data_IF_054313994815
#
_entry.id   IF_054313994815
#
_cell.length_a   1.000
_cell.length_b   1.000
_cell.length_c   1.000
_cell.angle_alpha   90.00
_cell.angle_beta   90.00
_cell.angle_gamma   90.00
#
_symmetry.space_group_name_H-M   'P 1'
#
loop_
_entity.id
_entity.type
_entity.pdbx_description
1 polymer ?
#
# COMPACT_ATOMS: atom_id res chain seq x y z
N UNK A 1 27.80 -14.80 -11.57
CA UNK A 1 27.22 -12.78 -11.64
C UNK A 1 27.11 -12.57 -10.25
N UNK A 2 27.42 -10.95 -9.49
CA UNK A 2 27.27 -10.75 -8.12
C UNK A 2 25.58 -10.79 -7.96
N UNK A 3 25.33 -10.95 -6.95
CA UNK A 3 23.26 -10.36 -6.69
C UNK A 3 23.64 -9.21 -7.19
N UNK A 4 24.33 -7.88 -6.33
CA UNK A 4 24.19 -6.76 -6.85
C UNK A 4 23.84 -6.39 -8.31
N UNK A 5 24.71 -7.11 -9.35
CA UNK A 5 24.34 -7.02 -10.79
C UNK A 5 23.27 -7.30 -10.98
N UNK A 6 22.93 -8.29 -10.64
CA UNK A 6 21.26 -9.25 -11.06
C UNK A 6 20.22 -8.43 -10.65
N UNK A 7 20.66 -7.75 -9.53
CA UNK A 7 19.56 -6.39 -8.86
C UNK A 7 19.61 -5.33 -10.03
N UNK A 8 20.63 -4.76 -10.38
CA UNK A 8 20.87 -3.98 -11.43
C UNK A 8 20.23 -4.06 -12.74
N UNK A 9 20.72 -5.30 -13.07
CA UNK A 9 20.28 -5.82 -14.43
C UNK A 9 18.43 -5.52 -14.70
N UNK A 10 18.14 -6.21 -13.41
CA UNK A 10 16.63 -6.64 -13.49
C UNK A 10 15.74 -4.83 -13.33
N UNK A 11 16.38 -3.91 -12.37
CA UNK A 11 16.17 -2.71 -12.33
C UNK A 11 16.19 -2.12 -13.47
N UNK A 12 16.82 -1.67 -14.56
CA UNK A 12 17.15 -1.69 -15.79
C UNK A 12 16.55 -2.11 -17.04
N UNK A 13 15.52 -3.38 -16.19
CA UNK A 13 15.14 -4.14 -17.25
C UNK A 13 13.66 -3.12 -17.88
N UNK A 14 12.95 -3.62 -18.99
CA UNK A 14 11.95 -2.62 -19.58
C UNK A 14 10.95 -3.42 -18.61
N UNK A 15 10.65 -4.49 -18.15
CA UNK A 15 9.53 -5.44 -17.30
C UNK A 15 9.57 -4.31 -15.85
N UNK A 16 10.64 -4.12 -15.97
CA UNK A 16 10.74 -3.11 -14.24
C UNK A 16 10.38 -1.61 -14.78
N UNK A 17 10.82 -0.94 -15.74
CA UNK A 17 9.90 -0.05 -16.38
C UNK A 17 9.04 0.61 -16.95
N UNK A 18 8.38 -0.58 -16.75
CA UNK A 18 6.73 -0.83 -16.76
C UNK A 18 6.02 -0.85 -15.48
N UNK A 19 6.65 -1.07 -14.24
CA UNK A 19 6.05 -1.14 -13.64
C UNK A 19 5.28 0.80 -12.71
N UNK A 20 4.37 0.47 -11.96
CA UNK A 20 3.50 2.23 -11.82
C UNK A 20 4.82 2.11 -10.80
N UNK A 21 5.28 3.92 -10.44
CA UNK A 21 6.15 4.57 -9.76
C UNK A 21 5.77 4.24 -8.06
N UNK A 22 4.62 3.67 -7.79
CA UNK A 22 5.02 3.16 -6.35
C UNK A 22 5.22 1.72 -5.96
N UNK A 23 5.01 0.85 -6.96
CA UNK A 23 5.65 -0.20 -7.07
C UNK A 23 6.99 -0.36 -7.22
N UNK A 24 7.67 0.73 -8.28
CA UNK A 24 9.33 0.50 -8.38
C UNK A 24 9.85 0.75 -6.87
N UNK A 25 9.20 1.86 -6.07
CA UNK A 25 9.70 2.39 -4.80
C UNK A 25 9.45 1.36 -3.78
N UNK A 26 8.49 0.66 -3.43
CA UNK A 26 8.44 -0.56 -3.12
C UNK A 26 9.46 -1.70 -3.13
N UNK A 27 9.87 -2.47 -4.30
CA UNK A 27 10.70 -3.23 -4.53
C UNK A 27 12.07 -2.37 -4.64
N UNK A 28 12.69 -1.35 -4.81
CA UNK A 28 13.70 -0.78 -4.06
C UNK A 28 13.85 -0.74 -3.12
N UNK A 29 12.94 -0.51 -2.31
CA UNK A 29 13.08 -0.63 -0.42
C UNK A 29 13.25 -2.68 -0.35
N UNK A 30 12.10 -3.66 -0.87
CA UNK A 30 12.66 -4.45 -0.63
C UNK A 30 13.59 -5.51 -0.75
N UNK A 31 14.02 -4.44 -1.85
CA UNK A 31 15.53 -5.06 -2.48
C UNK A 31 17.10 -4.50 -1.75
N UNK A 32 16.54 -3.61 -1.44
CA UNK A 32 17.54 -2.97 -0.12
C UNK A 32 17.85 -3.59 0.59
N UNK A 33 16.58 -4.49 1.45
CA UNK A 33 16.64 -5.10 2.43
C UNK A 33 17.39 -6.56 1.76
N UNK A 34 17.07 -6.74 0.82
CA UNK A 34 17.70 -8.57 0.35
C UNK A 34 19.48 -7.82 0.50
N UNK A 35 19.78 -6.62 -0.56
CA UNK A 35 21.21 -7.06 -0.79
C UNK A 35 22.01 -6.57 0.67
N UNK A 36 21.02 -5.76 1.64
CA UNK A 36 21.86 -5.30 3.02
C UNK A 36 22.15 -6.83 4.05
N UNK A 37 21.40 -8.00 3.67
CA UNK A 37 21.15 -9.03 4.29
C UNK A 37 22.42 -9.63 4.36
N UNK A 38 22.99 -10.37 5.38
CA UNK A 38 24.10 -10.94 5.68
C UNK A 38 24.20 -12.18 5.60
N UNK A 39 25.22 -13.15 5.04
CA UNK A 39 24.84 -14.64 5.31
C UNK A 39 26.51 -14.70 5.22
N UNK A 40 26.87 -15.64 6.20
CA UNK A 40 28.55 -16.01 6.05
C UNK A 40 29.33 -15.19 5.88
N UNK A 41 29.20 -14.03 7.00
CA UNK A 41 29.88 -12.78 7.02
C UNK A 41 30.08 -11.80 6.09
N UNK A 42 29.05 -11.87 5.77
CA UNK A 42 29.42 -10.57 4.06
C UNK A 42 27.85 -10.65 3.89
N UNK A 43 27.49 -9.39 3.30
CA UNK A 43 26.33 -9.02 2.58
C UNK A 43 26.14 -9.95 1.06
N UNK A 44 24.46 -10.07 0.94
CA UNK A 44 24.43 -11.13 -0.06
C UNK A 44 24.49 -10.33 -1.25
N UNK A 45 24.52 -9.08 -1.29
CA UNK A 45 25.25 -8.02 -2.70
C UNK A 45 26.59 -8.25 -3.40
N UNK A 46 27.37 -9.09 -2.19
CA UNK A 46 28.55 -9.48 -2.65
C UNK A 46 28.60 -10.94 -2.72
N UNK A 47 27.92 -11.87 -2.55
CA UNK A 47 27.47 -13.20 -2.96
C UNK A 47 27.49 -13.48 -4.84
N UNK A 48 28.16 -14.19 -5.38
CA UNK A 48 28.02 -14.71 -6.39
C UNK A 48 26.30 -15.38 -6.69
N UNK A 49 25.25 -15.21 -7.64
CA UNK A 49 24.54 -15.68 -7.62
C UNK A 49 24.26 -17.41 -7.17
N UNK A 50 24.72 -18.20 -8.05
CA UNK A 50 25.07 -19.40 -7.89
C UNK A 50 24.90 -20.10 -6.79
N UNK A 51 26.39 -19.50 -5.97
CA UNK A 51 26.56 -19.53 -4.67
C UNK A 51 25.31 -19.02 -3.75
N UNK A 52 24.44 -18.69 -4.00
CA UNK A 52 23.65 -18.72 -2.68
C UNK A 52 22.50 -19.99 -3.11
N UNK A 53 22.85 -20.90 -1.74
CA UNK A 53 22.27 -22.06 -1.53
C UNK A 53 20.52 -21.74 -0.96
N UNK A 54 20.16 -22.71 -1.13
CA UNK A 54 18.84 -22.85 -0.44
C UNK A 54 18.69 -22.70 0.82
N UNK A 55 19.70 -23.29 1.54
CA UNK A 55 20.25 -23.14 3.11
C UNK A 55 20.36 -21.27 3.13
N UNK A 56 21.28 -20.43 2.55
CA UNK A 56 20.98 -19.36 3.11
C UNK A 56 20.00 -18.72 2.58
N UNK A 57 19.37 -19.07 1.52
CA UNK A 57 18.02 -18.91 1.24
C UNK A 57 17.06 -18.27 2.49
N UNK A 58 16.87 -20.07 2.98
CA UNK A 58 15.89 -20.02 4.06
C UNK A 58 16.53 -19.25 5.65
N UNK A 59 17.74 -18.68 5.48
CA UNK A 59 18.19 -18.49 6.87
C UNK A 59 18.04 -16.86 6.41
N UNK A 60 18.30 -16.12 5.14
CA UNK A 60 17.59 -14.98 4.68
C UNK A 60 16.48 -14.47 5.51
N UNK A 61 15.60 -15.83 4.98
CA UNK A 61 13.96 -15.57 5.52
C UNK A 61 13.80 -15.27 6.55
N UNK A 62 13.66 -16.12 7.40
CA UNK A 62 14.06 -16.06 9.02
C UNK A 62 14.39 -15.37 9.31
N UNK A 63 15.81 -14.81 8.97
CA UNK A 63 16.18 -13.36 9.62
C UNK A 63 14.98 -12.48 9.42
N UNK A 64 14.23 -12.15 7.98
CA UNK A 64 13.45 -11.30 7.55
C UNK A 64 11.91 -11.30 8.56
N UNK A 65 11.58 -12.58 8.63
CA UNK A 65 10.67 -12.51 9.38
C UNK A 65 10.61 -12.04 11.26
N UNK A 66 12.28 -12.33 11.81
CA UNK A 66 11.48 -11.51 12.70
C UNK A 66 12.14 -10.41 13.00
N UNK A 67 12.20 -9.45 11.98
CA UNK A 67 11.85 -7.95 11.63
C UNK A 67 10.46 -8.20 11.23
N UNK A 68 9.60 -8.67 10.71
CA UNK A 68 8.16 -9.25 10.84
C UNK A 68 7.87 -9.67 9.19
N UNK A 69 6.78 -11.08 9.49
CA UNK A 69 6.72 -11.75 8.30
C UNK A 69 6.11 -11.01 7.15
N UNK A 70 4.99 -9.62 7.20
CA UNK A 70 4.49 -9.14 6.28
C UNK A 70 6.25 -8.77 5.49
N UNK A 71 7.18 -8.08 5.89
CA UNK A 71 8.46 -7.75 5.62
C UNK A 71 9.14 -8.81 4.92
N UNK A 72 8.93 -9.77 5.20
CA UNK A 72 9.64 -11.13 5.09
C UNK A 72 8.79 -11.94 3.86
N UNK A 73 7.58 -11.38 3.65
CA UNK A 73 6.79 -11.99 2.48
C UNK A 73 7.08 -11.45 1.32
N UNK A 74 7.06 -9.73 1.55
CA UNK A 74 7.33 -9.07 0.47
C UNK A 74 8.51 -8.97 -0.47
N UNK A 75 9.84 -9.11 0.79
CA UNK A 75 10.68 -9.58 0.25
C UNK A 75 11.59 -10.18 -0.70
N UNK A 76 10.62 -11.68 -0.03
CA UNK A 76 10.94 -12.84 -1.29
C UNK A 76 10.45 -13.20 -1.91
N UNK A 77 9.41 -12.24 -2.01
CA UNK A 77 7.64 -12.25 -3.53
C UNK A 77 9.17 -11.52 -4.49
N UNK A 78 9.56 -9.95 -3.87
CA UNK A 78 10.33 -9.17 -4.81
C UNK A 78 11.52 -10.07 -5.51
N UNK A 79 12.61 -11.06 -3.98
CA UNK A 79 13.65 -11.59 -4.75
C UNK A 79 13.26 -12.44 -5.60
N UNK A 80 12.20 -13.48 -5.67
CA UNK A 80 11.88 -14.20 -6.37
C UNK A 80 11.50 -13.60 -8.05
N UNK A 81 10.75 -12.37 -7.85
CA UNK A 81 11.17 -12.22 -9.05
C UNK A 81 12.15 -11.73 -10.07
N UNK A 82 13.01 -11.26 -8.84
CA UNK A 82 14.84 -10.83 -9.57
C UNK A 82 15.28 -11.87 -9.93
N UNK A 83 15.56 -13.20 -9.44
CA UNK A 83 16.09 -14.43 -9.69
C UNK A 83 15.39 -15.09 -10.77
N UNK A 84 14.32 -14.84 -10.92
CA UNK A 84 13.65 -15.39 -12.05
C UNK A 84 13.61 -14.61 -13.11
N UNK A 85 14.36 -13.95 -13.19
CA UNK A 85 14.81 -12.48 -14.26
C UNK A 85 15.90 -13.35 -14.92
N UNK A 86 16.83 -13.68 -13.80
CA UNK A 86 18.19 -13.97 -13.88
C UNK A 86 17.84 -15.12 -14.45
N UNK A 87 17.25 -16.12 -14.68
CA UNK A 87 17.35 -17.52 -14.85
C UNK A 87 16.62 -17.39 -16.54
N UNK A 88 15.58 -16.48 -16.47
CA UNK A 88 15.48 -16.18 -17.84
C UNK A 88 16.20 -15.73 -19.25
N UNK A 89 17.28 -14.73 -18.55
CA UNK A 89 18.21 -14.02 -19.17
C UNK A 89 19.25 -14.50 -19.22
N UNK A 90 19.37 -15.82 -18.44
CA UNK A 90 20.79 -17.18 -18.33
C UNK A 90 21.96 -16.29 -17.64
N UNK A 91 21.49 -15.14 -16.67
CA UNK A 91 22.44 -14.80 -15.80
C UNK A 91 22.41 -15.86 -14.01
N UNK A 92 21.83 -16.55 -14.23
CA UNK A 92 21.97 -17.63 -13.21
C UNK A 92 21.25 -18.86 -13.52
N UNK A 93 21.72 -20.05 -12.73
CA UNK A 93 21.16 -20.98 -13.38
C UNK A 93 19.72 -21.90 -12.61
N UNK A 94 19.62 -20.59 -11.53
CA UNK A 94 18.74 -21.29 -10.91
C UNK A 94 18.14 -20.32 -9.60
N UNK A 95 16.84 -20.42 -8.95
CA UNK A 95 16.63 -19.57 -8.05
C UNK A 95 16.46 -20.59 -6.65
N UNK A 96 17.28 -19.63 -5.86
CA UNK A 96 17.39 -20.58 -5.13
C UNK A 96 16.18 -20.29 -3.77
N UNK A 97 15.54 -19.10 -3.83
CA UNK A 97 14.08 -18.42 -3.34
C UNK A 97 13.14 -19.28 -3.57
N UNK A 98 13.00 -20.12 -4.98
CA UNK A 98 11.60 -20.26 -5.01
C UNK A 98 11.21 -21.36 -4.35
N UNK A 99 11.46 -22.45 -3.69
CA UNK A 99 11.03 -23.12 -3.03
C UNK A 99 11.32 -22.62 -1.11
N UNK A 100 11.35 -21.70 -0.24
CA UNK A 100 11.34 -21.00 0.67
C UNK A 100 10.05 -20.99 0.80
N UNK A 101 9.32 -21.59 1.71
CA UNK A 101 7.51 -21.21 2.22
C UNK A 101 7.59 -20.23 2.83
N UNK A 102 6.89 -19.27 2.49
CA UNK A 102 6.18 -17.92 3.00
C UNK A 102 5.35 -18.42 4.43
N UNK A 103 5.75 -18.03 5.11
CA UNK A 103 5.11 -18.00 6.85
C UNK A 103 3.15 -17.33 6.76
N UNK A 104 2.69 -17.61 7.08
CA UNK A 104 1.28 -17.23 7.01
C UNK A 104 1.22 -15.57 8.18
N UNK A 105 1.40 -14.53 7.84
CA UNK A 105 0.62 -13.68 8.76
C UNK A 105 -0.90 -13.78 9.75
N UNK A 106 -0.52 -13.11 10.43
CA UNK A 106 -1.96 -13.09 11.22
C UNK A 106 -3.19 -12.18 10.91
N UNK A 107 -4.08 -12.88 10.34
CA UNK A 107 -5.02 -11.65 10.04
C UNK A 107 -5.35 -10.77 11.40
N UNK A 108 -5.89 -9.60 10.57
CA UNK A 108 -6.34 -7.91 11.29
C UNK A 108 -7.77 -8.94 12.31
N UNK A 109 -7.95 -9.08 13.59
CA UNK A 109 -8.92 -9.56 14.42
C UNK A 109 -10.26 -8.11 14.23
N UNK A 110 -9.70 -6.87 14.48
CA UNK A 110 -10.66 -6.31 14.72
C UNK A 110 -11.16 -5.79 13.52
N UNK A 111 -12.15 -5.22 13.15
CA UNK A 111 -13.93 -5.02 12.20
C UNK A 111 -14.19 -3.82 13.18
N UNK A 112 -14.53 -2.65 12.14
CA UNK A 112 -15.25 -1.30 13.11
C UNK A 112 -16.21 -1.70 12.44
N UNK A 113 -17.19 -2.00 13.52
CA UNK A 113 -19.09 -1.81 13.60
C UNK A 113 -19.18 -0.57 12.98
N UNK A 114 -20.80 -0.38 13.11
CA UNK A 114 -21.20 0.81 12.48
C UNK A 114 -21.27 2.04 13.60
N UNK A 115 -20.43 1.57 15.13
CA UNK A 115 -20.97 2.67 15.70
C UNK A 115 -19.91 3.05 16.23
N UNK A 116 -18.71 2.34 15.78
CA UNK A 116 -17.24 2.70 15.43
C UNK A 116 -16.75 3.63 14.41
N UNK A 117 -17.45 3.48 13.38
CA UNK A 117 -17.69 4.29 12.42
C UNK A 117 -18.05 5.68 12.24
N UNK A 118 -19.51 5.48 12.94
CA UNK A 118 -20.05 6.39 13.73
C UNK A 118 -19.18 7.73 14.21
N UNK A 119 -18.95 6.97 15.30
CA UNK A 119 -18.02 8.26 16.23
C UNK A 119 -16.41 8.50 15.61
N UNK A 120 -15.65 7.97 14.86
CA UNK A 120 -14.71 8.21 13.90
C UNK A 120 -15.15 9.60 13.36
N UNK A 121 -16.23 9.43 12.46
CA UNK A 121 -16.97 10.40 11.68
C UNK A 121 -17.26 11.84 12.46
N UNK A 122 -17.94 11.02 13.71
CA UNK A 122 -18.30 12.70 14.46
C UNK A 122 -16.96 13.56 14.91
N UNK A 123 -15.83 12.43 15.04
CA UNK A 123 -14.37 13.21 15.10
C UNK A 123 -13.89 13.94 14.39
N UNK A 124 -13.64 13.45 13.07
CA UNK A 124 -13.53 13.85 12.19
C UNK A 124 -14.11 15.06 11.47
N UNK A 125 -15.02 15.51 11.64
CA UNK A 125 -15.96 16.33 11.03
C UNK A 125 -15.91 17.42 11.90
N UNK A 126 -16.09 17.42 13.19
CA UNK A 126 -15.86 18.50 14.71
C UNK A 126 -15.00 19.18 14.64
N UNK A 127 -13.72 19.16 13.58
CA UNK A 127 -12.63 19.80 13.21
C UNK A 127 -12.60 20.02 11.45
N UNK A 128 -12.21 21.41 11.30
CA UNK A 128 -12.21 21.56 9.74
C UNK A 128 -10.91 21.19 8.98
N UNK A 129 -9.96 20.51 9.93
CA UNK A 129 -8.74 20.13 9.71
C UNK A 129 -8.56 18.53 9.66
N UNK A 130 -9.84 18.33 10.03
CA UNK A 130 -9.95 16.60 9.82
C UNK A 130 -10.98 16.32 9.02
N UNK A 131 -11.49 17.37 8.69
CA UNK A 131 -12.57 16.71 7.85
C UNK A 131 -12.74 16.06 6.68
N UNK A 132 -11.83 16.44 5.68
CA UNK A 132 -10.92 16.11 4.51
C UNK A 132 -11.08 14.10 4.66
N UNK A 133 -10.70 13.42 5.87
CA UNK A 133 -10.36 12.69 6.09
C UNK A 133 -11.40 12.12 6.50
N UNK A 134 -12.00 12.84 7.38
CA UNK A 134 -13.73 12.27 7.57
C UNK A 134 -14.18 11.62 6.30
N UNK A 135 -14.76 12.85 5.29
CA UNK A 135 -15.05 12.55 3.77
C UNK A 135 -14.35 11.03 3.09
N UNK A 136 -13.18 11.06 3.03
CA UNK A 136 -12.75 9.89 2.59
C UNK A 136 -13.28 8.80 3.04
N UNK A 137 -12.91 8.70 4.22
CA UNK A 137 -13.48 7.02 4.94
C UNK A 137 -14.62 7.41 4.92
N UNK A 138 -15.71 8.46 4.98
CA UNK A 138 -17.41 7.74 5.14
C UNK A 138 -17.38 8.01 3.56
N UNK A 139 -16.59 8.13 2.05
CA UNK A 139 -16.84 7.78 1.26
C UNK A 139 -16.42 6.25 0.63
N UNK A 140 -15.22 5.79 1.58
CA UNK A 140 -14.88 4.39 1.41
C UNK A 140 -15.30 3.62 2.18
N UNK A 141 -16.49 3.90 3.50
CA UNK A 141 -17.48 3.18 3.79
C UNK A 141 -18.44 3.01 3.31
N UNK A 142 -19.00 3.78 2.90
CA UNK A 142 -20.73 3.88 1.96
C UNK A 142 -20.59 3.67 1.17
N UNK A 143 -19.49 3.54 -0.09
CA UNK A 143 -19.77 2.74 -1.50
C UNK A 143 -18.83 1.67 -1.31
N UNK A 144 -18.16 0.90 -0.29
CA UNK A 144 -17.59 -0.18 -0.54
C UNK A 144 -16.24 -0.09 -1.24
N UNK A 145 -15.65 1.49 -1.20
CA UNK A 145 -14.58 1.78 -1.94
C UNK A 145 -13.38 1.88 -1.52
N UNK A 146 -12.01 1.34 -2.27
CA UNK A 146 -10.52 1.30 -1.47
C UNK A 146 -10.90 2.84 -1.98
N UNK A 147 -9.68 3.23 -0.23
CA UNK A 147 -9.61 4.67 0.44
C UNK A 147 -8.44 5.38 -0.81
N UNK A 148 -7.66 4.55 -1.42
CA UNK A 148 -7.22 5.10 -2.36
C UNK A 148 -7.57 5.82 -3.34
N UNK A 149 -9.15 5.55 -4.15
CA UNK A 149 -10.20 5.52 -5.06
C UNK A 149 -10.71 6.49 -4.37
N UNK A 150 -10.88 7.05 -3.41
CA UNK A 150 -11.42 8.11 -3.23
C UNK A 150 -10.69 9.28 -2.83
N UNK A 151 -9.64 9.02 -2.60
CA UNK A 151 -8.53 10.11 -2.88
C UNK A 151 -8.38 10.70 -3.66
N UNK A 152 -8.50 10.02 -4.82
CA UNK A 152 -8.46 10.56 -6.18
C UNK A 152 -9.43 11.04 -6.69
N UNK A 153 -10.52 10.98 -6.04
CA UNK A 153 -12.31 11.46 -6.72
C UNK A 153 -12.28 12.77 -7.02
N UNK A 154 -12.76 13.03 -7.94
CA UNK A 154 -13.03 14.39 -8.76
C UNK A 154 -14.16 15.16 -8.53
N UNK A 155 -14.53 16.32 -8.47
CA UNK A 155 -15.84 16.81 -8.36
C UNK A 155 -16.72 16.70 -9.73
N UNK A 156 -15.98 15.92 -10.57
CA UNK A 156 -16.56 16.06 -12.05
C UNK A 156 -17.41 14.72 -11.94
N UNK A 157 -17.23 13.78 -11.13
CA UNK A 157 -17.57 12.40 -11.06
C UNK A 157 -18.57 12.67 -10.11
N UNK A 158 -19.04 13.17 -9.33
CA UNK A 158 -19.97 13.66 -8.44
C UNK A 158 -21.16 14.19 -9.33
N UNK A 159 -22.68 13.69 -9.54
CA UNK A 159 -23.80 14.20 -10.06
C UNK A 159 -24.83 14.71 -8.83
N UNK A 160 -24.47 15.64 -8.44
CA UNK A 160 -25.18 16.22 -7.00
C UNK A 160 -27.07 16.47 -7.55
N UNK A 161 -27.13 15.96 -9.21
CA UNK A 161 -28.79 16.22 -9.23
C UNK A 161 -29.59 14.83 -8.96
N UNK A 162 -28.76 13.74 -9.48
CA UNK A 162 -29.23 12.30 -9.88
C UNK A 162 -28.60 11.93 -8.42
N UNK A 163 -27.66 12.71 -7.22
CA UNK A 163 -27.61 11.81 -6.48
C UNK A 163 -26.77 10.83 -6.25
N UNK A 164 -25.23 10.69 -7.30
CA UNK A 164 -24.89 9.57 -7.94
C UNK A 164 -23.84 10.11 -7.78
N UNK A 165 -22.84 8.85 -7.98
CA UNK A 165 -21.31 9.05 -8.32
C UNK A 165 -20.56 7.98 -9.18
N UNK A 166 -19.57 8.59 -10.35
CA UNK A 166 -19.10 7.74 -10.79
C UNK A 166 -17.31 7.01 -10.57
N UNK A 167 -17.24 6.25 -10.47
CA UNK A 167 -16.25 6.17 -9.86
C UNK A 167 -15.46 4.71 -10.92
N UNK A 168 -13.63 5.60 -11.67
CA UNK A 168 -13.05 4.42 -12.57
C UNK A 168 -12.27 4.02 -11.18
N UNK A 169 -11.88 2.33 -10.52
CA UNK A 169 -11.29 1.61 -9.88
C UNK A 169 -9.70 1.87 -10.46
N UNK A 170 -9.15 2.12 -9.82
CA UNK A 170 -7.86 2.21 -9.79
C UNK A 170 -7.15 1.18 -9.93
N UNK A 171 -7.29 0.07 -9.26
CA UNK A 171 -6.98 -1.35 -9.53
C UNK A 171 -7.32 -2.19 -10.42
N UNK A 172 -8.35 -2.08 -11.10
CA UNK A 172 -9.19 -3.13 -12.13
C UNK A 172 -9.58 -2.33 -13.15
N UNK A 173 -9.62 -0.51 -13.25
CA UNK A 173 -10.01 -0.22 -14.48
C UNK A 173 -11.43 -0.14 -14.90
N UNK A 174 -12.49 -0.76 -13.46
CA UNK A 174 -13.48 -1.08 -13.52
C UNK A 174 -14.35 0.30 -13.35
N UNK A 175 -15.24 0.84 -14.20
CA UNK A 175 -16.50 1.93 -14.22
C UNK A 175 -17.10 1.69 -13.07
N UNK A 176 -17.63 2.30 -11.63
CA UNK A 176 -18.35 1.95 -11.39
C UNK A 176 -19.27 3.19 -10.70
N UNK A 177 -20.95 2.79 -10.72
CA UNK A 177 -21.49 4.04 -10.49
C UNK A 177 -22.92 3.53 -9.15
N UNK A 178 -22.30 4.87 -8.58
CA UNK A 178 -23.18 4.23 -6.91
C UNK A 178 -24.08 5.58 -6.06
N UNK A 179 -25.04 4.92 -6.00
CA UNK A 179 -25.87 6.52 -5.28
C UNK A 179 -25.15 7.01 -4.17
N UNK A 180 -25.04 8.17 -4.03
CA UNK A 180 -25.24 9.10 -2.43
C UNK A 180 -26.07 8.54 -1.56
N UNK A 181 -25.76 8.77 -0.47
CA UNK A 181 -26.85 8.65 0.19
C UNK A 181 -26.64 9.79 1.30
N UNK A 182 -28.41 10.78 2.02
CA UNK A 182 -28.28 11.56 1.79
C UNK A 182 -27.78 12.44 2.80
N UNK A 183 -26.78 11.60 3.74
CA UNK A 183 -25.57 12.89 4.47
C UNK A 183 -24.50 12.46 4.39
N UNK A 184 -24.12 11.82 3.05
CA UNK A 184 -22.93 11.82 2.67
C UNK A 184 -23.23 12.58 1.17
N UNK A 185 -24.19 13.14 1.18
CA UNK A 185 -24.31 14.21 -0.53
C UNK A 185 -24.38 15.66 0.46
N UNK A 186 -24.93 15.91 1.69
CA UNK A 186 -24.54 17.03 2.37
C UNK A 186 -23.61 17.26 2.21
N UNK A 187 -22.81 16.54 3.09
CA UNK A 187 -21.12 16.80 3.77
C UNK A 187 -20.35 17.23 2.37
N UNK A 188 -20.92 16.56 1.10
CA UNK A 188 -20.04 16.81 -0.30
C UNK A 188 -20.66 18.34 -0.84
N UNK A 189 -22.00 18.53 -0.72
CA UNK A 189 -22.52 19.78 -1.27
C UNK A 189 -21.64 21.01 0.08
N UNK A 190 -21.48 20.67 1.05
CA UNK A 190 -20.81 21.86 2.12
C UNK A 190 -19.60 21.80 1.52
N UNK A 191 -18.37 20.84 1.49
CA UNK A 191 -17.17 20.52 1.09
C UNK A 191 -17.03 21.70 -0.23
N UNK A 192 -17.76 21.40 -1.34
CA UNK A 192 -17.35 22.15 -2.18
C UNK A 192 -17.82 23.79 -2.43
N UNK A 193 -18.95 23.98 -1.22
CA UNK A 193 -18.66 25.23 -1.08
C UNK A 193 -17.56 25.95 -0.25
N UNK A 194 -17.00 25.10 0.76
CA UNK A 194 -16.15 25.69 1.31
C UNK A 194 -14.56 25.52 0.87
N UNK A 195 -14.52 24.77 -0.19
CA UNK A 195 -12.92 24.86 -0.86
C UNK A 195 -12.96 24.97 -2.53
N UNK A 196 -14.17 25.03 -3.20
CA UNK A 196 -14.52 25.32 -4.87
C UNK A 196 -13.82 24.19 -5.20
N UNK A 197 -13.35 24.04 -6.55
CA UNK A 197 -13.06 23.17 -7.73
C UNK A 197 -11.64 22.10 -7.03
N UNK A 198 -11.07 22.56 -6.02
CA UNK A 198 -9.55 21.68 -5.55
C UNK A 198 -9.55 20.41 -4.08
N UNK A 199 -10.33 20.10 -4.27
CA UNK A 199 -9.84 18.48 -3.73
C UNK A 199 -8.36 18.37 -3.62
N UNK A 200 -8.59 17.90 -5.24
CA UNK A 200 -6.84 17.43 -5.73
C UNK A 200 -5.53 17.75 -4.77
N UNK A 201 -5.55 19.32 -4.62
CA UNK A 201 -4.20 19.66 -4.06
C UNK A 201 -4.59 19.60 -2.57
N UNK A 202 -5.74 19.86 -1.96
CA UNK A 202 -5.79 19.01 -1.08
C UNK A 202 -5.09 18.15 -0.24
N UNK A 203 -5.74 17.32 -0.90
CA UNK A 203 -5.67 15.87 -0.78
C UNK A 203 -4.00 14.90 -0.93
N UNK A 204 -3.29 15.50 -1.68
CA UNK A 204 -1.79 15.36 -2.31
C UNK A 204 -1.15 15.43 -1.14
N UNK A 205 -0.87 16.72 -0.40
CA UNK A 205 -0.35 17.41 0.90
C UNK A 205 -0.49 16.27 2.29
N UNK A 206 -1.79 15.44 2.28
CA UNK A 206 -1.66 14.92 3.34
C UNK A 206 -1.39 13.36 4.04
N UNK A 207 -1.02 12.63 2.82
CA UNK A 207 -0.78 11.37 3.27
C UNK A 207 0.25 11.12 4.59
N UNK A 208 1.06 12.01 4.83
CA UNK A 208 2.06 11.57 5.79
C UNK A 208 1.13 12.14 7.22
N UNK A 209 0.13 13.50 7.45
CA UNK A 209 -0.70 13.66 7.88
C UNK A 209 -1.14 12.69 8.22
N UNK A 210 -2.18 12.63 7.51
CA UNK A 210 -3.12 11.17 7.74
C UNK A 210 -2.87 10.10 8.32
N UNK A 211 -1.84 9.17 7.99
CA UNK A 211 -0.80 8.18 8.67
C UNK A 211 -0.98 8.84 10.02
N UNK A 212 -0.47 10.15 10.35
CA UNK A 212 -0.08 10.03 11.88
C UNK A 212 -1.36 10.78 12.42
N UNK A 213 -2.72 11.24 11.90
CA UNK A 213 -3.79 11.73 12.22
C UNK A 213 -4.79 10.59 12.67
N UNK A 214 -4.75 9.74 11.49
CA UNK A 214 -5.30 8.49 11.75
C UNK A 214 -4.93 7.66 13.04
N UNK A 215 -3.63 7.44 13.18
CA UNK A 215 -2.93 6.76 14.56
C UNK A 215 -3.60 7.27 15.78
N UNK A 216 -3.47 9.03 15.86
CA UNK A 216 -3.81 9.91 16.49
C UNK A 216 -5.52 9.58 17.01
N UNK A 217 -6.25 9.61 16.09
CA UNK A 217 -7.50 10.10 16.19
C UNK A 217 -7.87 8.49 16.73
N UNK A 218 -7.33 7.27 16.23
CA UNK A 218 -7.56 5.76 16.85
C UNK A 218 -7.02 5.75 18.40
N UNK A 219 -5.88 6.69 18.57
CA UNK A 219 -5.28 6.25 20.10
C UNK A 219 -6.79 6.88 21.02
N UNK A 220 -7.44 8.26 20.70
CA UNK A 220 -8.11 9.23 21.35
C UNK A 220 -9.71 7.92 21.65
N UNK A 221 -9.98 7.27 20.76
CA UNK A 221 -11.03 6.43 20.27
C UNK A 221 -10.51 5.38 21.18
N UNK A 222 -9.55 4.62 21.15
CA UNK A 222 -9.35 3.45 22.24
C UNK A 222 -8.86 3.96 23.68
N UNK A 223 -8.91 5.10 23.88
CA UNK A 223 -8.46 6.05 25.53
C UNK A 223 -10.03 6.00 25.65
N UNK A 224 -10.83 6.25 25.20
CA UNK A 224 -12.35 6.62 25.68
C UNK A 224 -13.04 5.11 25.82
N UNK A 225 -12.53 4.01 25.53
CA UNK A 225 -13.21 2.71 26.02
C UNK A 225 -12.80 2.02 26.65
N UNK A 226 -11.90 2.38 27.36
CA UNK A 226 -11.27 2.04 29.03
C UNK A 226 -12.11 3.03 30.05
#
# INVERSE_FOLDING_TARGET
>A
MKLQKLVHDYTSSFDFKQLRDETKAQYKYFLNVLLSTEAEGKPLCRFECDKITTRIAKTAYNEWCERGIHLANHTISVTRIVFNHGVREELCMVNPFAIVRKRAAEKRKVVWGREEVQKFLDVAYSDFKTRNIGLIAHMAYAWCQRLGDMRLLTWDSIDFESARVHIEQSKRRADVELPIDDDLLDMLKQQEKDFGFQIQETLKLELNVMKNLLVKILRLLVLEIK
#
